data_IF_000522780518
#
_entry.id   IF_000522780518
#
_cell.length_a   1.000
_cell.length_b   1.000
_cell.length_c   1.000
_cell.angle_alpha   90.00
_cell.angle_beta   90.00
_cell.angle_gamma   90.00
#
_symmetry.space_group_name_H-M   'P 1'
#
loop_
_entity.id
_entity.type
_entity.pdbx_description
1 polymer ?
#
# COMPACT_ATOMS: atom_id res chain seq x y z
N UNK A 1 -53.20 -48.28 12.52
CA UNK A 1 -53.13 -47.00 13.19
C UNK A 1 -52.17 -47.49 14.33
N UNK A 2 -50.52 -46.70 14.17
CA UNK A 2 -49.40 -46.79 15.26
C UNK A 2 -48.81 -48.20 15.01
N UNK A 3 -47.36 -47.59 15.50
CA UNK A 3 -46.22 -47.35 15.46
C UNK A 3 -45.40 -47.81 15.24
N UNK A 4 -44.06 -46.79 14.99
CA UNK A 4 -42.32 -47.57 14.72
C UNK A 4 -42.04 -47.83 15.73
N UNK A 5 -41.16 -48.95 15.62
CA UNK A 5 -39.53 -48.95 15.88
C UNK A 5 -39.04 -50.39 15.41
N UNK A 6 -37.58 -50.51 15.42
CA UNK A 6 -36.48 -50.28 15.31
C UNK A 6 -35.27 -49.75 14.95
N UNK A 7 -34.73 -48.38 15.18
CA UNK A 7 -33.34 -48.47 14.39
C UNK A 7 -32.09 -48.45 14.39
N UNK A 8 -31.95 -49.50 13.53
CA UNK A 8 -30.24 -49.92 13.33
C UNK A 8 -29.56 -49.26 12.08
N UNK A 9 -28.90 -47.99 12.45
CA UNK A 9 -27.90 -47.69 11.25
C UNK A 9 -26.80 -47.92 12.38
N UNK A 10 -25.78 -49.08 11.14
CA UNK A 10 -24.62 -49.34 11.44
C UNK A 10 -23.55 -48.22 10.70
N UNK A 11 -22.42 -47.83 11.54
CA UNK A 11 -21.39 -47.60 10.84
C UNK A 11 -21.26 -45.93 10.47
N UNK A 12 -20.23 -45.31 11.75
CA UNK A 12 -20.34 -44.09 11.52
C UNK A 12 -18.09 -44.76 11.05
N UNK A 13 -17.94 -44.20 10.02
CA UNK A 13 -16.64 -44.43 9.72
C UNK A 13 -16.44 -42.88 8.82
N UNK A 14 -15.92 -41.76 9.95
CA UNK A 14 -15.86 -40.33 8.83
C UNK A 14 -14.19 -40.54 8.98
N UNK A 15 -13.72 -40.88 7.87
CA UNK A 15 -12.64 -40.44 7.41
C UNK A 15 -11.69 -39.40 7.73
N UNK A 16 -10.59 -38.56 8.52
CA UNK A 16 -10.14 -38.13 8.79
C UNK A 16 -10.22 -36.96 7.28
N UNK A 17 -11.08 -35.66 7.55
CA UNK A 17 -11.15 -34.47 6.48
C UNK A 17 -8.86 -34.37 6.48
N UNK A 18 -8.96 -34.99 5.81
CA UNK A 18 -6.83 -33.83 5.82
C UNK A 18 -7.47 -32.27 5.34
N UNK A 19 -7.04 -31.85 6.25
CA UNK A 19 -7.08 -30.30 5.98
C UNK A 19 -5.83 -30.26 4.76
N UNK A 20 -6.39 -29.86 3.52
CA UNK A 20 -5.09 -29.15 3.15
C UNK A 20 -4.53 -28.10 3.18
N UNK A 21 -3.33 -27.86 3.33
CA UNK A 21 -2.54 -26.93 3.68
C UNK A 21 -2.39 -26.09 2.32
N UNK A 22 -3.23 -25.11 2.46
CA UNK A 22 -3.08 -23.86 1.67
C UNK A 22 -1.73 -23.37 1.18
N UNK A 23 -1.66 -22.95 0.42
CA UNK A 23 0.03 -22.35 -0.08
C UNK A 23 0.44 -20.80 0.58
N UNK A 24 0.26 -20.36 1.77
CA UNK A 24 0.43 -19.50 2.77
C UNK A 24 1.80 -19.48 2.42
N UNK A 25 3.02 -20.51 1.87
CA UNK A 25 4.18 -20.34 2.15
C UNK A 25 4.77 -19.24 0.60
N UNK A 26 3.53 -19.67 -0.37
CA UNK A 26 4.49 -18.58 -1.05
C UNK A 26 4.44 -16.74 -1.28
N UNK A 27 2.92 -16.73 -0.33
CA UNK A 27 2.57 -15.33 -0.46
C UNK A 27 3.45 -14.81 0.62
N UNK A 28 3.94 -15.34 1.50
CA UNK A 28 4.42 -14.55 2.97
C UNK A 28 6.03 -14.97 2.85
N UNK A 29 6.71 -15.76 1.92
CA UNK A 29 8.23 -15.00 1.27
C UNK A 29 8.41 -14.02 0.13
N UNK A 30 7.27 -14.19 -0.69
CA UNK A 30 7.48 -12.66 -1.54
C UNK A 30 7.28 -11.27 -0.77
N UNK A 31 6.51 -11.25 0.19
CA UNK A 31 6.21 -10.21 1.23
C UNK A 31 7.56 -9.78 2.03
N UNK A 32 7.95 -11.27 2.18
CA UNK A 32 9.23 -11.00 3.60
C UNK A 32 10.24 -10.44 2.27
N UNK A 33 10.79 -11.15 1.16
CA UNK A 33 11.74 -10.96 0.69
C UNK A 33 11.55 -9.50 0.12
N UNK A 34 10.28 -8.87 -0.29
CA UNK A 34 10.08 -7.22 -0.54
C UNK A 34 10.71 -6.66 0.47
N UNK A 35 10.09 -6.76 1.61
CA UNK A 35 10.50 -6.16 2.69
C UNK A 35 11.71 -6.03 2.97
N UNK A 36 12.25 -7.05 2.79
CA UNK A 36 14.27 -7.19 2.78
C UNK A 36 14.42 -5.88 1.85
N UNK A 37 14.11 -6.26 0.52
CA UNK A 37 14.60 -5.40 -0.65
C UNK A 37 14.23 -3.87 -0.23
N UNK A 38 13.35 -3.45 1.02
CA UNK A 38 12.68 -1.96 0.64
C UNK A 38 13.90 -1.90 2.09
N UNK A 39 14.03 -2.52 2.90
CA UNK A 39 15.22 -2.24 3.67
C UNK A 39 16.48 -1.97 3.62
N UNK A 40 17.10 -2.55 2.59
CA UNK A 40 18.37 -2.72 1.99
C UNK A 40 18.87 -1.46 1.06
N UNK A 41 17.79 -1.03 0.29
CA UNK A 41 17.41 0.07 -0.85
C UNK A 41 17.80 0.96 -0.12
N UNK A 42 16.85 0.89 1.50
CA UNK A 42 16.89 2.67 1.98
C UNK A 42 17.81 2.59 2.81
N UNK A 43 18.46 1.63 3.45
CA UNK A 43 19.91 1.53 4.50
C UNK A 43 21.15 2.39 2.86
N UNK A 44 20.63 1.63 2.08
CA UNK A 44 21.73 2.50 0.76
C UNK A 44 21.71 3.59 0.56
N UNK A 45 20.37 4.50 0.67
CA UNK A 45 20.58 5.91 0.65
C UNK A 45 21.52 6.52 1.38
N UNK A 46 22.70 6.97 0.49
CA UNK A 46 23.22 7.96 1.10
C UNK A 46 23.16 9.42 1.80
N UNK A 47 23.95 9.90 2.51
CA UNK A 47 23.07 11.39 2.66
C UNK A 47 22.30 12.37 1.65
N UNK A 48 22.86 11.81 0.51
CA UNK A 48 22.10 12.91 -0.46
C UNK A 48 22.11 12.07 -1.82
N UNK A 49 20.63 11.29 -1.34
CA UNK A 49 20.40 10.60 -2.26
C UNK A 49 19.78 11.42 -3.49
N UNK A 50 20.26 10.70 -5.06
CA UNK A 50 19.46 11.08 -5.86
C UNK A 50 18.09 11.09 -6.33
N UNK A 51 17.13 11.81 -7.37
CA UNK A 51 15.72 12.03 -7.15
C UNK A 51 15.40 10.14 -8.20
N UNK A 52 15.88 9.73 -8.37
CA UNK A 52 15.77 8.49 -9.15
C UNK A 52 16.16 7.45 -7.72
N UNK A 53 16.98 6.98 -6.83
CA UNK A 53 16.93 6.81 -5.96
C UNK A 53 16.18 7.07 -4.49
N UNK A 54 15.55 8.13 -4.61
CA UNK A 54 14.67 7.98 -3.92
C UNK A 54 13.14 7.86 -4.08
N UNK A 55 12.90 7.91 -5.76
CA UNK A 55 11.61 7.55 -6.53
C UNK A 55 11.76 6.03 -6.14
N UNK A 56 13.10 5.42 -6.69
CA UNK A 56 12.78 3.25 -6.40
C UNK A 56 12.92 3.22 -5.14
N UNK A 57 12.81 3.92 -4.07
CA UNK A 57 12.80 3.27 -2.72
C UNK A 57 11.37 3.88 -1.99
N UNK A 58 10.66 4.87 -2.78
CA UNK A 58 9.24 5.52 -2.56
C UNK A 58 8.65 4.35 -3.01
N UNK A 59 8.60 3.73 -4.07
CA UNK A 59 7.71 2.61 -5.09
C UNK A 59 8.05 1.10 -4.41
N UNK A 60 8.94 0.75 -3.85
CA UNK A 60 9.48 0.23 -2.99
C UNK A 60 8.06 0.17 -1.75
N UNK A 61 8.11 0.77 -1.25
CA UNK A 61 7.49 1.25 0.01
C UNK A 61 6.17 1.26 -0.33
N UNK A 62 5.91 1.57 -1.55
CA UNK A 62 4.39 1.41 -1.81
C UNK A 62 3.80 0.42 -2.29
N UNK A 63 4.91 -0.67 -2.59
CA UNK A 63 4.22 -1.95 -3.16
C UNK A 63 4.18 -3.25 -1.58
N UNK A 64 5.16 -2.39 -0.66
CA UNK A 64 4.48 -2.74 0.67
C UNK A 64 3.75 -2.66 1.88
N UNK A 65 2.84 -1.43 1.02
CA UNK A 65 1.75 -0.65 1.12
C UNK A 65 1.98 0.35 2.66
N UNK A 66 3.51 0.76 2.62
CA UNK A 66 3.72 1.56 3.61
C UNK A 66 3.83 2.88 2.70
N UNK A 67 2.63 3.44 3.29
CA UNK A 67 2.09 4.67 2.49
C UNK A 67 3.21 5.93 3.28
N UNK A 68 3.23 5.96 4.27
CA UNK A 68 3.93 7.18 5.00
C UNK A 68 5.51 7.45 4.41
N UNK A 69 5.98 6.29 4.84
CA UNK A 69 7.48 6.59 4.29
C UNK A 69 7.64 6.15 2.58
N UNK A 70 6.59 6.16 1.71
CA UNK A 70 6.10 6.32 0.20
C UNK A 70 6.25 7.66 -0.53
N UNK A 71 5.33 8.54 0.58
CA UNK A 71 4.70 10.01 0.66
C UNK A 71 6.25 10.83 1.01
N UNK A 72 6.90 10.03 1.96
CA UNK A 72 7.69 11.19 2.37
C UNK A 72 9.21 11.22 1.70
N UNK A 73 9.32 10.02 0.93
CA UNK A 73 9.86 10.06 -0.51
C UNK A 73 10.37 10.60 -1.31
N UNK A 74 8.96 10.70 -2.13
CA UNK A 74 8.19 11.24 -2.80
C UNK A 74 8.64 12.95 -3.07
N UNK A 75 8.12 13.39 -1.77
CA UNK A 75 7.73 14.47 -1.55
C UNK A 75 9.44 14.85 -1.48
N UNK A 76 10.51 13.99 -1.09
CA UNK A 76 11.51 14.62 -1.11
C UNK A 76 12.09 14.83 -2.55
N UNK A 77 12.22 14.15 -3.11
CA UNK A 77 12.33 13.77 -4.84
C UNK A 77 11.59 14.76 -5.33
N UNK A 78 10.30 15.05 -5.36
CA UNK A 78 9.51 16.35 -5.44
C UNK A 78 10.11 17.51 -5.13
N UNK A 79 10.95 18.02 -3.63
CA UNK A 79 11.20 19.02 -3.60
C UNK A 79 13.03 19.07 -3.83
N UNK A 80 13.55 18.08 -4.57
CA UNK A 80 15.11 18.56 -5.37
C UNK A 80 14.41 19.22 -7.23
N UNK A 81 13.73 18.40 -7.38
CA UNK A 81 13.01 18.64 -8.76
C UNK A 81 11.62 18.66 -9.04
N UNK A 82 10.69 19.62 -9.45
CA UNK A 82 9.73 19.33 -9.53
C UNK A 82 9.02 18.57 -11.09
N UNK A 83 8.69 17.32 -10.40
CA UNK A 83 8.76 16.07 -11.32
C UNK A 83 7.15 16.34 -11.73
N UNK A 84 6.66 16.38 -12.79
CA UNK A 84 5.70 16.17 -13.86
C UNK A 84 5.51 13.85 -14.46
N UNK A 85 4.02 13.80 -13.95
CA UNK A 85 4.02 12.34 -14.35
C UNK A 85 3.64 11.02 -13.13
N UNK A 86 4.99 10.26 -13.48
CA UNK A 86 5.27 9.17 -12.35
C UNK A 86 4.43 9.40 -10.83
N UNK A 87 5.21 10.56 -10.20
CA UNK A 87 5.71 10.43 -9.01
C UNK A 87 4.18 11.41 -8.71
N UNK A 88 4.19 12.45 -9.21
CA UNK A 88 3.11 13.47 -8.85
C UNK A 88 1.63 12.41 -8.96
N UNK A 89 1.37 11.78 -9.78
CA UNK A 89 0.54 10.54 -9.76
C UNK A 89 0.38 9.90 -8.51
N UNK A 90 1.33 9.00 -8.29
CA UNK A 90 1.87 8.37 -7.12
C UNK A 90 1.26 9.08 -6.01
N UNK A 91 2.17 10.21 -6.01
CA UNK A 91 1.68 11.30 -4.99
C UNK A 91 0.32 11.67 -4.41
N UNK A 92 -0.49 11.86 -5.78
CA UNK A 92 -1.91 11.98 -5.65
C UNK A 92 -2.43 10.84 -4.88
N UNK A 93 -2.51 9.24 -5.39
CA UNK A 93 -2.85 8.03 -4.72
C UNK A 93 -2.81 7.93 -3.59
N UNK A 94 -1.32 8.31 -2.91
CA UNK A 94 -1.02 7.94 -1.99
C UNK A 94 -1.67 8.79 -1.25
N UNK A 95 -2.30 10.31 -0.83
CA UNK A 95 -2.60 11.22 -0.43
C UNK A 95 -4.22 10.91 -0.43
N UNK A 96 -4.79 10.11 -1.12
CA UNK A 96 -6.15 10.41 -1.61
C UNK A 96 -6.23 8.60 -0.65
N UNK A 97 -5.55 7.87 -0.39
CA UNK A 97 -5.30 6.50 0.71
C UNK A 97 -5.45 7.25 1.75
N UNK A 98 -4.57 8.28 2.10
CA UNK A 98 -4.43 9.01 3.70
C UNK A 98 -5.49 9.70 4.35
N UNK A 99 -6.14 10.24 2.96
CA UNK A 99 -7.65 11.31 3.33
C UNK A 99 -8.75 9.86 3.53
N UNK A 100 -8.28 8.79 2.81
CA UNK A 100 -9.81 7.54 3.21
C UNK A 100 -9.42 7.43 4.77
N UNK A 101 -8.06 6.85 5.02
CA UNK A 101 -7.73 6.74 6.11
C UNK A 101 -8.43 7.47 7.39
N UNK A 102 -8.00 8.63 6.83
CA UNK A 102 -8.40 9.89 8.31
C UNK A 102 -10.36 9.63 7.85
N UNK A 103 -10.71 9.49 7.09
CA UNK A 103 -12.16 9.38 7.06
C UNK A 103 -12.58 8.56 7.48
N UNK A 104 -12.03 7.63 8.01
CA UNK A 104 -12.52 6.28 8.38
C UNK A 104 -12.41 6.21 9.55
N UNK A 105 -11.08 6.89 10.16
CA UNK A 105 -10.92 7.45 11.73
C UNK A 105 -11.83 8.52 12.29
N UNK A 106 -12.67 9.15 11.50
CA UNK A 106 -13.20 10.52 11.78
C UNK A 106 -12.74 11.75 12.06
N UNK A 107 -11.31 11.80 11.50
CA UNK A 107 -10.06 12.84 11.81
C UNK A 107 -10.62 13.73 10.76
N UNK A 108 -11.18 15.08 10.96
CA UNK A 108 -11.16 15.76 9.85
C UNK A 108 -10.65 16.69 9.31
N UNK A 109 -9.40 17.19 10.41
CA UNK A 109 -8.22 17.88 10.13
C UNK A 109 -7.38 17.26 8.97
N UNK A 110 -7.31 15.58 9.42
CA UNK A 110 -6.32 15.38 8.50
C UNK A 110 -6.78 14.85 6.89
N UNK A 111 -8.48 15.04 7.23
CA UNK A 111 -8.88 14.74 6.15
C UNK A 111 -8.68 15.92 5.12
N UNK A 112 -8.58 17.24 5.37
CA UNK A 112 -8.67 19.04 4.79
C UNK A 112 -7.48 18.58 4.49
N UNK A 113 -6.21 18.12 5.31
CA UNK A 113 -4.67 18.37 5.10
C UNK A 113 -4.34 17.58 3.94
N UNK A 114 -5.13 15.76 4.23
CA UNK A 114 -4.48 15.14 2.90
C UNK A 114 -5.47 15.76 1.59
N UNK A 115 -6.61 16.51 1.56
CA UNK A 115 -6.90 17.22 0.43
C UNK A 115 -6.73 18.23 -0.33
N UNK A 116 -5.87 19.24 0.79
CA UNK A 116 -5.10 20.14 0.12
C UNK A 116 -3.95 19.57 -0.34
N UNK A 117 -3.48 19.02 0.05
CA UNK A 117 -1.89 18.20 -0.65
C UNK A 117 -2.28 17.30 -2.01
N UNK A 118 -3.17 16.77 -2.28
CA UNK A 118 -3.89 16.36 -3.42
C UNK A 118 -4.18 17.66 -4.37
N UNK A 119 -4.80 18.77 -3.92
CA UNK A 119 -5.23 19.62 -5.05
C UNK A 119 -3.99 20.74 -5.03
N UNK A 120 -2.91 20.50 -4.15
CA UNK A 120 -1.58 21.58 -4.31
C UNK A 120 -0.80 20.85 -5.90
N UNK A 121 -0.77 19.81 -5.70
CA UNK A 121 -0.44 18.95 -6.35
C UNK A 121 -0.67 18.52 -8.37
N UNK A 122 -2.44 19.06 -8.35
CA UNK A 122 -2.77 19.54 -9.17
C UNK A 122 -2.51 20.85 -10.02
N UNK A 123 -2.42 21.93 -8.99
CA UNK A 123 -2.16 23.05 -9.26
C UNK A 123 -0.99 22.99 -9.90
N UNK A 124 -0.03 22.58 -9.41
CA UNK A 124 1.59 22.01 -9.55
C UNK A 124 1.43 22.12 -10.91
N UNK A 125 0.79 20.69 -11.11
CA UNK A 125 1.09 20.32 -12.66
C UNK A 125 0.28 21.26 -13.65
N UNK A 126 -0.65 22.18 -13.41
CA UNK A 126 -1.36 23.09 -14.32
C UNK A 126 -0.50 24.80 -14.54
N UNK A 127 0.29 24.45 -13.40
CA UNK A 127 0.92 25.78 -13.38
C UNK A 127 2.51 25.52 -14.64
N UNK A 128 3.15 23.80 -13.78
CA UNK A 128 4.28 23.87 -15.27
C UNK A 128 3.37 23.36 -16.47
N UNK A 129 2.32 23.24 -16.74
CA UNK A 129 1.89 23.34 -18.36
C UNK A 129 1.57 24.77 -18.67
N UNK A 130 1.14 25.72 -17.90
CA UNK A 130 1.34 27.09 -18.22
C UNK A 130 2.64 27.71 -18.33
N UNK A 131 4.10 27.15 -18.05
CA UNK A 131 4.56 27.89 -17.65
C UNK A 131 5.24 29.01 -16.76
N UNK A 132 4.38 29.25 -15.76
CA UNK A 132 3.96 29.84 -14.86
C UNK A 132 5.30 29.08 -13.31
N UNK A 133 6.41 28.47 -13.16
CA UNK A 133 6.95 27.54 -12.42
C UNK A 133 7.99 27.93 -12.07
#
# INVERSE_FOLDING_TARGET
MGLFSLKRRRNEETKPVERGRGDDSGEVGAASELSAKVLESATSLGDDPSISQLNEVADLYMQIGDTDRAIELFERSMAKEKQLGKVSTSLVKLYNVKRAAAARAGDDEAIAYWMKRSQAMLQLSKDMLRGNV
#
